data_IF_793644232028
#
_entry.id   IF_793644232028
#
_cell.length_a   1.000
_cell.length_b   1.000
_cell.length_c   1.000
_cell.angle_alpha   90.00
_cell.angle_beta   90.00
_cell.angle_gamma   90.00
#
_symmetry.space_group_name_H-M   'P 1'
#
loop_
_entity.id
_entity.type
_entity.pdbx_description
1 polymer ?
#
# COMPACT_ATOMS: atom_id res chain seq x y z
N UNK A 1 -16.22 3.09 6.96
CA UNK A 1 -15.40 1.98 6.82
C UNK A 1 -15.55 0.83 6.85
N UNK A 2 -14.97 -0.14 6.23
CA UNK A 2 -15.33 -1.43 5.58
C UNK A 2 -14.61 -2.45 6.19
N UNK A 3 -15.33 -2.95 7.00
CA UNK A 3 -14.59 -4.59 8.16
C UNK A 3 -14.71 -5.56 7.19
N UNK A 4 -13.44 -6.30 6.91
CA UNK A 4 -12.93 -7.45 6.34
C UNK A 4 -12.71 -8.94 7.09
N UNK A 5 -12.58 -9.94 7.08
CA UNK A 5 -12.02 -10.94 8.21
C UNK A 5 -11.22 -11.72 6.96
N UNK A 6 -9.27 -11.27 7.48
CA UNK A 6 -8.66 -12.11 6.64
C UNK A 6 -8.03 -12.98 7.28
N UNK A 7 -7.66 -14.19 7.29
CA UNK A 7 -7.11 -15.42 7.35
C UNK A 7 -5.11 -14.99 7.27
N UNK A 8 -4.87 -14.88 8.22
CA UNK A 8 -3.45 -14.63 8.77
C UNK A 8 -2.65 -15.55 9.19
N UNK A 9 -2.04 -16.81 8.58
CA UNK A 9 -0.99 -17.83 8.85
C UNK A 9 -2.42 -18.54 9.88
N UNK A 10 -3.03 -19.12 9.31
CA UNK A 10 -4.10 -19.83 9.94
C UNK A 10 -5.09 -19.50 10.87
N UNK A 11 -5.16 -18.05 11.20
CA UNK A 11 -6.06 -17.35 12.34
C UNK A 11 -6.58 -16.01 11.28
N UNK A 12 -7.94 -16.00 11.84
CA UNK A 12 -8.90 -15.11 11.15
C UNK A 12 -8.94 -13.55 11.58
N UNK A 13 -8.28 -12.49 11.15
CA UNK A 13 -8.14 -11.41 11.91
C UNK A 13 -9.47 -10.61 11.13
N UNK A 14 -9.75 -9.68 12.14
CA UNK A 14 -10.89 -8.37 11.16
C UNK A 14 -10.10 -7.18 11.08
N UNK A 15 -10.29 -6.57 10.45
CA UNK A 15 -9.75 -5.49 10.24
C UNK A 15 -10.53 -4.43 9.42
N UNK A 16 -10.87 -3.34 9.74
CA UNK A 16 -11.70 -2.23 9.12
C UNK A 16 -11.02 -1.30 8.49
N UNK A 17 -11.04 -0.77 7.34
CA UNK A 17 -10.41 0.34 6.22
C UNK A 17 -10.87 1.16 5.77
N UNK A 18 -10.79 2.53 5.51
CA UNK A 18 -11.76 2.79 4.35
C UNK A 18 -12.08 2.34 3.10
N UNK A 19 -13.20 2.19 2.27
CA UNK A 19 -13.14 1.46 0.73
C UNK A 19 -12.19 1.78 -0.21
N UNK A 20 -11.51 3.31 0.34
CA UNK A 20 -10.07 3.45 -0.23
C UNK A 20 -9.26 2.94 -0.39
N UNK A 21 -8.74 2.43 0.72
CA UNK A 21 -7.81 1.12 1.40
C UNK A 21 -7.73 0.15 0.69
N UNK A 22 -8.99 -0.01 0.81
CA UNK A 22 -9.17 -1.50 0.81
C UNK A 22 -9.71 -1.86 -0.83
N UNK A 23 -9.63 -1.03 -1.73
CA UNK A 23 -9.29 -0.78 -3.24
C UNK A 23 -7.97 -0.77 -3.54
N UNK A 24 -7.15 -0.39 -2.80
CA UNK A 24 -5.63 0.19 -3.35
C UNK A 24 -5.16 -1.18 -2.71
N UNK A 25 -5.45 -2.03 -1.67
CA UNK A 25 -4.96 -3.32 -1.83
C UNK A 25 -5.27 -4.25 -2.55
N UNK A 26 -6.49 -4.55 -3.30
CA UNK A 26 -6.84 -4.97 -3.79
C UNK A 26 -6.65 -5.15 -5.30
N UNK A 27 -5.98 -3.48 -5.52
CA UNK A 27 -5.26 -3.40 -6.77
C UNK A 27 -3.66 -4.30 -6.48
N UNK A 28 -3.04 -4.01 -5.39
CA UNK A 28 -1.45 -4.35 -5.31
C UNK A 28 -1.69 -5.72 -5.47
N UNK A 29 -2.81 -6.17 -4.94
CA UNK A 29 -2.41 -7.75 -4.84
C UNK A 29 -2.67 -8.39 -6.05
N UNK A 30 -3.86 -7.70 -6.80
CA UNK A 30 -3.96 -8.16 -8.12
C UNK A 30 -3.12 -8.16 -9.17
N UNK A 31 -1.92 -6.61 -9.33
CA UNK A 31 -0.91 -6.46 -9.56
C UNK A 31 0.32 -7.60 -9.59
N UNK A 32 0.41 -7.48 -8.00
CA UNK A 32 1.20 -8.65 -8.04
C UNK A 32 0.87 -10.13 -7.89
N UNK A 33 -0.42 -10.47 -8.89
CA UNK A 33 -0.46 -11.54 -9.12
C UNK A 33 -0.94 -12.74 -7.11
N UNK A 34 -0.92 -11.90 -6.49
CA UNK A 34 -0.95 -12.65 -5.37
C UNK A 34 -2.34 -12.10 -4.85
N UNK A 35 -3.11 -13.15 -3.42
CA UNK A 35 -3.83 -12.96 -2.72
C UNK A 35 -3.73 -12.26 -1.94
N UNK A 36 -5.14 -11.31 -1.78
CA UNK A 36 -5.11 -10.38 -0.52
C UNK A 36 -4.63 -10.82 0.55
N UNK A 37 -4.52 -12.02 0.90
CA UNK A 37 -4.48 -12.49 2.66
C UNK A 37 -2.98 -12.77 2.62
N UNK A 38 -2.26 -13.14 0.91
CA UNK A 38 -0.69 -13.25 1.12
C UNK A 38 -0.13 -11.74 1.55
N UNK A 39 -0.56 -10.84 0.61
CA UNK A 39 -0.40 -9.69 0.65
C UNK A 39 -0.47 -9.10 2.13
N UNK A 40 -1.59 -9.08 2.50
CA UNK A 40 -1.85 -8.57 4.36
C UNK A 40 -0.95 -9.59 5.21
N UNK A 41 -0.52 -10.66 5.22
CA UNK A 41 0.40 -11.61 5.50
C UNK A 41 1.76 -10.77 5.79
N UNK A 42 2.28 -10.22 4.52
CA UNK A 42 3.43 -9.64 3.97
C UNK A 42 3.52 -8.40 5.24
N UNK A 43 2.49 -7.63 5.22
CA UNK A 43 2.39 -6.40 5.90
C UNK A 43 2.31 -6.83 7.31
N UNK A 44 1.77 -7.68 8.26
CA UNK A 44 1.36 -7.81 9.41
C UNK A 44 2.98 -8.44 9.52
N UNK A 45 3.47 -8.95 8.98
CA UNK A 45 5.06 -9.35 9.49
C UNK A 45 5.95 -8.39 9.05
N UNK A 46 6.06 -7.25 8.84
CA UNK A 46 6.96 -6.35 8.54
C UNK A 46 6.62 -5.50 9.77
N UNK A 47 5.27 -5.13 10.26
CA UNK A 47 4.88 -4.24 10.94
C UNK A 47 5.35 -4.90 12.10
N UNK A 48 5.53 -6.01 12.40
CA UNK A 48 5.89 -6.87 13.75
C UNK A 48 7.36 -6.73 13.96
N UNK A 49 8.17 -6.54 12.37
CA UNK A 49 10.00 -6.15 12.85
C UNK A 49 9.77 -4.96 13.40
N UNK A 50 8.73 -4.20 13.82
CA UNK A 50 9.01 -2.89 13.99
C UNK A 50 9.30 -2.90 15.93
N UNK A 51 9.66 -1.89 16.31
CA UNK A 51 9.47 -1.44 17.83
C UNK A 51 9.20 -0.42 18.05
N UNK A 52 8.02 -0.17 18.63
CA UNK A 52 6.93 -0.71 19.11
C UNK A 52 6.15 -1.28 17.74
N UNK A 53 5.62 -2.10 17.22
CA UNK A 53 4.98 -2.42 16.21
C UNK A 53 3.87 -1.94 16.01
N UNK A 54 3.30 -1.01 14.55
CA UNK A 54 2.12 -0.14 14.89
C UNK A 54 0.85 -1.21 14.40
N UNK A 55 -0.28 -0.97 14.55
CA UNK A 55 -1.26 -1.67 14.15
C UNK A 55 -1.59 -1.75 13.24
N UNK A 56 -2.22 -3.02 12.94
CA UNK A 56 -2.26 -3.68 11.11
C UNK A 56 -3.41 -2.72 10.90
N UNK A 57 -4.03 -2.17 10.69
CA UNK A 57 -4.68 -1.22 9.85
C UNK A 57 -4.22 -0.04 9.36
N UNK A 58 -3.14 0.26 10.50
CA UNK A 58 -2.17 1.48 10.30
C UNK A 58 -1.28 1.28 9.85
N UNK A 59 -0.66 -0.07 9.66
CA UNK A 59 0.15 -0.53 8.89
C UNK A 59 -0.20 -0.80 7.13
N UNK A 60 -1.39 -0.83 6.98
CA UNK A 60 -2.27 -1.47 5.83
C UNK A 60 -1.92 -0.03 5.18
N UNK A 61 -2.66 0.99 5.77
CA UNK A 61 -2.84 2.39 5.28
C UNK A 61 -1.47 3.04 4.87
N UNK A 62 -0.85 2.75 5.38
CA UNK A 62 0.74 3.49 5.57
C UNK A 62 1.56 2.52 4.15
N UNK A 63 1.33 1.61 4.01
CA UNK A 63 1.78 0.68 2.66
C UNK A 63 0.75 0.69 1.98
N UNK A 64 -0.39 1.23 1.84
CA UNK A 64 -1.23 1.63 0.34
C UNK A 64 -0.91 2.41 0.12
N UNK A 65 -0.51 4.04 0.94
CA UNK A 65 -0.22 5.18 0.47
C UNK A 65 1.31 4.90 -0.01
N UNK A 66 2.49 4.42 0.95
CA UNK A 66 3.50 4.66 -0.21
C UNK A 66 3.48 4.02 -1.50
N UNK A 67 2.91 2.62 -1.63
CA UNK A 67 2.79 2.33 -3.06
C UNK A 67 2.29 3.48 -3.63
N UNK A 68 0.99 4.20 -3.62
CA UNK A 68 0.61 5.07 -4.59
C UNK A 68 2.27 5.83 -4.71
N UNK A 69 2.70 6.20 -3.70
CA UNK A 69 3.48 7.30 -4.23
C UNK A 69 4.85 7.06 -5.18
N UNK A 70 4.88 6.00 -4.89
CA UNK A 70 6.12 5.58 -5.59
C UNK A 70 5.72 4.70 -6.76
N UNK A 71 4.57 4.52 -7.22
CA UNK A 71 4.04 4.02 -8.60
C UNK A 71 2.67 5.06 -8.89
N UNK A 72 4.12 6.39 -9.11
CA UNK A 72 2.51 7.50 -9.19
C UNK A 72 2.70 7.21 -11.11
N UNK A 73 1.70 7.59 -11.09
CA UNK A 73 0.96 7.17 -12.26
C UNK A 73 1.17 8.49 -13.45
N UNK A 74 2.28 8.36 -14.76
CA UNK A 74 2.17 9.50 -15.21
C UNK A 74 1.26 10.03 -15.78
N UNK A 75 1.42 10.42 -15.41
CA UNK A 75 0.65 12.25 -15.53
C UNK A 75 0.62 12.55 -16.78
N UNK A 76 -0.05 12.04 -17.54
CA UNK A 76 0.23 12.70 -18.82
C UNK A 76 0.56 13.58 -18.62
N UNK A 77 1.21 13.56 -18.71
CA UNK A 77 1.70 14.55 -18.33
C UNK A 77 2.42 14.37 -18.14
N UNK A 78 3.02 14.61 -17.62
CA UNK A 78 3.59 14.37 -17.23
C UNK A 78 3.85 14.41 -17.36
N UNK A 79 4.60 14.30 -17.61
CA UNK A 79 5.72 14.25 -17.19
C UNK A 79 6.06 14.16 -17.24
N UNK A 80 6.82 14.04 -17.62
CA UNK A 80 7.73 13.71 -17.42
C UNK A 80 8.69 13.61 -17.16
N UNK A 81 9.27 13.97 -16.98
CA UNK A 81 9.50 14.18 -17.12
C UNK A 81 9.87 14.02 -16.76
N UNK A 82 9.72 14.42 -17.45
CA UNK A 82 10.34 14.00 -17.03
C UNK A 82 11.17 14.55 -16.60
N UNK A 83 11.20 15.08 -16.92
CA UNK A 83 11.61 14.58 -16.76
C UNK A 83 11.87 15.09 -15.89
N UNK A 84 11.89 15.37 -15.46
CA UNK A 84 11.56 15.56 -15.02
C UNK A 84 12.01 15.49 -14.36
N UNK A 85 12.73 15.76 -15.11
CA UNK A 85 12.38 15.65 -14.62
C UNK A 85 12.30 15.84 -13.93
N UNK A 86 13.17 16.54 -13.88
CA UNK A 86 12.98 16.50 -13.60
C UNK A 86 12.62 16.47 -12.66
N UNK A 87 13.22 17.19 -12.45
CA UNK A 87 13.34 16.60 -11.82
C UNK A 87 13.41 17.14 -11.33
N UNK A 88 13.77 16.96 -12.11
CA UNK A 88 13.52 16.88 -11.40
C UNK A 88 13.57 16.88 -10.37
N UNK A 89 13.86 17.42 -11.22
CA UNK A 89 13.42 17.52 -10.51
C UNK A 89 13.27 17.37 -9.90
N UNK A 90 13.58 17.68 -9.87
CA UNK A 90 13.13 17.30 -9.39
C UNK A 90 12.40 17.80 -8.28
N UNK A 91 13.24 18.16 -8.46
CA UNK A 91 12.41 17.77 -8.23
C UNK A 91 12.21 18.21 -7.00
N UNK A 92 12.38 18.01 -7.34
CA UNK A 92 11.92 17.88 -6.77
C UNK A 92 11.54 17.94 -6.05
N UNK A 93 11.77 18.32 -6.17
CA UNK A 93 11.25 18.22 -5.60
C UNK A 93 10.58 18.16 -5.65
N UNK A 94 11.21 18.57 -5.81
CA UNK A 94 9.98 18.16 -5.64
C UNK A 94 10.10 18.09 -5.25
#
# INVERSE_FOLDING_TARGET
>A
MRKRSIAIKGHRTSVSLEPAFWEALDEIARVEARSLASLIGDIDRMRLAQSPAPGLASALRVFALMRARNVAPPLSGASPDSGQALNSAVGDEA
#
